data_IF_714756935890
#
_entry.id   IF_714756935890
#
_cell.length_a   1.000
_cell.length_b   1.000
_cell.length_c   1.000
_cell.angle_alpha   90.00
_cell.angle_beta   90.00
_cell.angle_gamma   90.00
#
_symmetry.space_group_name_H-M   'P 1'
#
loop_
_entity.id
_entity.type
_entity.pdbx_description
1 polymer ?
#
# COMPACT_ATOMS: atom_id res chain seq x y z
N UNK A 1 7.90 -1.38 5.32
CA UNK A 1 8.72 -2.10 5.10
C UNK A 1 9.64 -1.28 4.23
N UNK A 2 10.80 -0.29 5.10
CA UNK A 2 11.52 0.86 4.22
C UNK A 2 12.58 -0.14 3.15
N UNK A 3 12.82 0.73 1.89
CA UNK A 3 12.93 -0.21 0.68
C UNK A 3 14.15 1.21 0.20
N UNK A 4 15.07 0.22 -0.10
CA UNK A 4 16.33 0.97 -1.03
C UNK A 4 15.93 2.00 -1.91
N UNK A 5 16.27 3.45 -2.18
CA UNK A 5 16.39 3.78 -3.89
C UNK A 5 16.40 3.06 -5.00
N UNK A 6 16.02 3.00 -5.92
CA UNK A 6 15.62 2.07 -7.32
C UNK A 6 17.17 3.85 -7.78
N UNK A 7 17.96 3.09 -8.56
CA UNK A 7 18.66 4.23 -9.60
C UNK A 7 18.49 3.40 -11.13
N UNK A 8 19.00 3.51 -11.79
CA UNK A 8 18.58 3.46 -13.36
C UNK A 8 19.47 2.26 -13.92
N UNK A 9 18.84 1.31 -14.73
CA UNK A 9 19.35 0.06 -14.95
C UNK A 9 19.21 -1.07 -13.55
N UNK A 10 19.20 -0.88 -12.18
CA UNK A 10 18.66 -1.71 -11.46
C UNK A 10 18.16 -3.17 -11.70
N UNK A 11 17.04 -3.18 -12.66
CA UNK A 11 16.61 -4.69 -13.59
C UNK A 11 17.52 -5.41 -14.36
N UNK A 12 18.49 -4.96 -14.63
CA UNK A 12 19.78 -5.59 -15.22
C UNK A 12 20.75 -5.41 -14.47
N UNK A 13 20.75 -5.45 -13.05
CA UNK A 13 21.74 -5.52 -11.45
C UNK A 13 22.44 -4.72 -11.57
N UNK A 14 22.24 -3.21 -12.06
CA UNK A 14 22.85 -2.41 -11.37
C UNK A 14 22.68 -2.01 -10.09
N UNK A 15 23.80 -1.54 -9.25
CA UNK A 15 23.44 -1.54 -7.62
C UNK A 15 22.82 -2.32 -6.81
N UNK A 16 22.29 -1.64 -6.01
CA UNK A 16 21.42 -2.85 -5.07
C UNK A 16 19.83 -3.21 -5.52
N UNK A 17 19.95 -3.32 -6.97
CA UNK A 17 18.40 -3.12 -7.58
C UNK A 17 17.85 -4.64 -7.53
N UNK A 18 18.62 -5.49 -7.24
CA UNK A 18 18.06 -6.83 -7.00
C UNK A 18 17.07 -7.28 -5.72
N UNK A 19 18.05 -6.22 -4.59
CA UNK A 19 17.72 -6.73 -2.94
C UNK A 19 16.44 -5.05 -3.01
N UNK A 20 16.20 -4.56 -3.90
CA UNK A 20 15.02 -3.62 -3.80
C UNK A 20 13.95 -4.67 -4.70
N UNK A 21 14.18 -5.00 -5.66
CA UNK A 21 13.33 -6.40 -6.01
C UNK A 21 12.94 -7.21 -5.37
N UNK A 22 13.70 -7.80 -4.44
CA UNK A 22 13.36 -8.75 -3.92
C UNK A 22 12.69 -8.14 -2.53
N UNK A 23 12.68 -6.97 -1.57
CA UNK A 23 11.71 -6.43 -0.89
C UNK A 23 10.70 -5.80 -1.07
N UNK A 24 10.51 -5.52 -2.53
CA UNK A 24 9.40 -4.62 -3.35
C UNK A 24 8.32 -6.42 -3.50
N UNK A 25 8.77 -7.61 -3.70
CA UNK A 25 7.77 -8.81 -4.00
C UNK A 25 7.13 -8.81 -2.78
N UNK A 26 7.44 -8.78 -1.43
CA UNK A 26 6.80 -9.30 0.18
C UNK A 26 5.48 -8.16 0.06
N UNK A 27 5.80 -7.16 -0.42
CA UNK A 27 4.38 -5.93 0.01
C UNK A 27 3.62 -6.10 -1.02
N UNK A 28 2.57 -5.75 -0.45
CA UNK A 28 1.24 -5.52 -0.94
C UNK A 28 1.07 -4.42 -2.36
N UNK A 29 1.61 -3.71 -1.59
CA UNK A 29 1.27 -2.14 -2.20
C UNK A 29 2.86 -1.12 -2.27
N UNK A 30 3.31 -0.18 -2.74
CA UNK A 30 4.22 0.43 -2.57
C UNK A 30 3.92 1.82 -2.99
N UNK A 31 4.45 2.17 -2.04
CA UNK A 31 4.41 4.00 -2.04
C UNK A 31 4.98 4.34 -1.96
N UNK A 32 5.86 5.32 -3.27
CA UNK A 32 6.62 5.30 -4.38
C UNK A 32 6.77 7.72 -3.51
N UNK A 33 8.03 7.49 -2.42
CA UNK A 33 8.00 9.01 -2.52
C UNK A 33 8.96 9.33 -3.11
N UNK A 34 8.39 10.67 -4.00
CA UNK A 34 8.78 11.46 -4.78
C UNK A 34 9.35 12.70 -4.47
N UNK A 35 9.99 13.57 -4.56
CA UNK A 35 10.71 14.85 -4.65
C UNK A 35 9.97 15.70 -5.55
N UNK A 36 8.95 16.03 -4.79
CA UNK A 36 8.13 16.94 -6.13
C UNK A 36 8.37 18.37 -6.34
N UNK A 37 9.62 19.17 -5.01
CA UNK A 37 10.14 20.15 -5.46
C UNK A 37 11.48 20.40 -6.60
N UNK A 38 11.75 19.32 -7.10
CA UNK A 38 12.45 18.83 -8.00
C UNK A 38 14.10 19.88 -7.23
N UNK A 39 14.20 18.93 -6.02
CA UNK A 39 15.43 19.77 -5.69
C UNK A 39 16.54 18.74 -5.08
N UNK A 40 16.67 17.32 -6.05
CA UNK A 40 17.45 16.75 -6.15
C UNK A 40 17.37 16.28 -7.32
N UNK A 41 18.64 15.02 -7.97
CA UNK A 41 19.07 15.11 -9.87
C UNK A 41 18.67 13.45 -9.25
N UNK A 42 18.67 12.96 -10.48
CA UNK A 42 18.21 11.54 -10.80
C UNK A 42 19.28 10.30 -9.79
N UNK A 43 20.32 10.46 -8.95
CA UNK A 43 21.20 10.28 -8.51
C UNK A 43 20.70 10.48 -6.52
N UNK A 44 19.83 11.43 -6.76
CA UNK A 44 19.48 11.58 -5.47
C UNK A 44 20.13 12.56 -4.81
N UNK A 45 21.28 13.49 -5.18
CA UNK A 45 21.86 14.82 -4.81
C UNK A 45 21.27 15.91 -5.19
N UNK A 46 21.67 16.86 -4.02
CA UNK A 46 20.71 18.18 -3.60
C UNK A 46 21.33 18.94 -4.69
N UNK A 47 19.82 19.26 -5.88
CA UNK A 47 19.96 20.44 -6.62
C UNK A 47 19.57 21.82 -6.38
N UNK A 48 19.24 22.36 -6.69
CA UNK A 48 18.37 23.86 -6.67
C UNK A 48 16.79 23.44 -7.34
N UNK A 49 16.15 23.78 -6.32
CA UNK A 49 14.72 23.11 -6.23
C UNK A 49 13.94 23.92 -7.59
N UNK A 50 13.55 22.78 -8.26
CA UNK A 50 13.29 23.18 -9.80
C UNK A 50 13.54 22.16 -11.19
N UNK A 51 14.98 22.28 -10.99
CA UNK A 51 16.58 21.32 -11.40
C UNK A 51 15.49 19.98 -12.04
N UNK A 52 15.47 19.09 -10.88
CA UNK A 52 15.09 18.06 -10.79
C UNK A 52 13.70 17.72 -11.28
N UNK A 53 13.33 16.05 -12.60
CA UNK A 53 12.83 16.37 -12.68
C UNK A 53 11.60 15.14 -12.16
N UNK A 54 10.44 15.63 -11.23
CA UNK A 54 10.03 14.63 -10.68
C UNK A 54 9.17 13.36 -11.18
N UNK A 55 8.54 13.58 -12.31
CA UNK A 55 8.14 13.05 -13.36
C UNK A 55 8.76 11.81 -14.12
N UNK A 56 9.81 12.31 -14.66
CA UNK A 56 11.02 11.36 -14.49
C UNK A 56 11.03 10.21 -13.59
N UNK A 57 11.54 10.42 -12.62
CA UNK A 57 11.81 9.72 -11.10
C UNK A 57 10.09 9.06 -10.96
N UNK A 58 8.78 9.64 -11.47
CA UNK A 58 8.09 8.69 -11.37
C UNK A 58 8.01 7.74 -12.53
N UNK A 59 8.44 7.89 -13.45
CA UNK A 59 7.99 6.88 -14.82
C UNK A 59 9.01 5.78 -14.56
N UNK A 60 10.69 6.36 -13.95
CA UNK A 60 11.60 5.53 -14.43
C UNK A 60 11.38 4.18 -13.46
N UNK A 61 10.83 4.60 -11.87
CA UNK A 61 10.24 3.50 -10.80
C UNK A 61 9.57 2.35 -11.80
N UNK A 62 8.24 3.01 -11.86
CA UNK A 62 7.14 2.10 -12.69
C UNK A 62 7.75 1.21 -13.72
N UNK A 63 8.89 1.82 -14.68
CA UNK A 63 9.94 1.00 -16.37
C UNK A 63 10.84 -0.03 -15.67
N UNK A 64 11.52 0.33 -14.54
CA UNK A 64 12.65 -0.85 -13.62
C UNK A 64 11.05 -1.93 -13.28
N UNK A 65 9.98 -1.19 -12.31
CA UNK A 65 9.44 -2.93 -11.93
C UNK A 65 9.37 -3.55 -13.14
N UNK A 66 8.55 -3.00 -14.40
CA UNK A 66 7.63 -3.73 -15.21
C UNK A 66 8.91 -4.47 -16.05
N UNK A 67 9.87 -3.66 -16.41
CA UNK A 67 11.02 -4.31 -17.14
C UNK A 67 11.49 -5.65 -16.03
N UNK A 68 11.54 -5.56 -14.74
CA UNK A 68 11.96 -6.60 -13.94
C UNK A 68 11.03 -7.95 -13.83
N UNK A 69 9.88 -7.73 -13.92
CA UNK A 69 8.52 -8.77 -13.94
C UNK A 69 8.56 -9.38 -15.09
N UNK A 70 8.98 -8.15 -16.39
CA UNK A 70 8.80 -9.31 -17.68
C UNK A 70 10.17 -10.06 -18.01
N UNK A 71 11.42 -9.67 -16.95
CA UNK A 71 12.51 -10.52 -17.37
C UNK A 71 11.98 -11.90 -16.58
N UNK A 72 11.82 -12.01 -15.45
CA UNK A 72 11.34 -13.05 -15.06
C UNK A 72 10.64 -13.98 -16.10
N UNK A 73 9.72 -13.86 -16.97
CA UNK A 73 8.51 -14.41 -17.62
C UNK A 73 9.44 -14.80 -19.07
N UNK A 74 9.81 -13.72 -19.46
CA UNK A 74 11.00 -13.71 -20.75
C UNK A 74 12.14 -14.66 -20.75
N UNK A 75 13.14 -15.24 -19.75
CA UNK A 75 13.83 -16.13 -19.57
C UNK A 75 13.51 -17.38 -20.35
N UNK A 76 12.12 -18.09 -19.62
CA UNK A 76 11.79 -19.32 -19.90
C UNK A 76 10.16 -18.93 -20.90
N UNK A 77 10.05 -18.06 -21.36
CA UNK A 77 8.57 -18.52 -21.80
C UNK A 77 7.74 -19.32 -22.56
N UNK A 78 8.65 -19.65 -23.42
CA UNK A 78 8.46 -20.70 -24.75
C UNK A 78 8.55 -22.13 -23.71
N UNK A 79 9.70 -22.64 -22.90
CA UNK A 79 9.36 -23.36 -21.96
C UNK A 79 8.11 -23.13 -20.96
N UNK A 80 7.85 -22.40 -20.38
CA UNK A 80 6.27 -22.46 -19.01
C UNK A 80 5.37 -22.57 -20.14
N UNK A 81 5.53 -22.26 -21.58
CA UNK A 81 4.11 -22.08 -22.32
C UNK A 81 4.33 -23.81 -22.70
N UNK A 82 4.99 -24.55 -23.00
CA UNK A 82 4.97 -25.70 -23.37
C UNK A 82 4.84 -26.71 -22.62
N UNK A 83 5.01 -26.29 -21.07
CA UNK A 83 4.53 -27.12 -19.71
C UNK A 83 3.63 -27.11 -19.50
N UNK A 84 2.85 -25.67 -19.66
CA UNK A 84 1.67 -25.82 -19.50
C UNK A 84 0.40 -26.93 -20.77
N UNK A 85 0.74 -26.56 -21.72
CA UNK A 85 0.13 -27.53 -22.72
C UNK A 85 0.81 -28.85 -22.51
N UNK A 86 1.75 -29.23 -21.97
CA UNK A 86 1.83 -30.97 -22.12
C UNK A 86 1.51 -31.56 -20.78
N UNK A 87 1.13 -30.51 -19.44
CA UNK A 87 0.50 -30.71 -18.26
C UNK A 87 -0.89 -30.81 -18.41
N UNK A 88 -1.57 -30.54 -19.52
CA UNK A 88 -2.85 -29.99 -19.48
C UNK A 88 -3.10 -28.98 -18.74
N UNK A 89 -2.31 -27.96 -18.09
CA UNK A 89 -2.47 -27.10 -16.95
C UNK A 89 -2.70 -26.01 -17.71
N UNK A 90 -3.50 -24.94 -16.64
CA UNK A 90 -3.96 -23.31 -17.37
C UNK A 90 -2.60 -22.90 -17.16
N UNK A 91 -2.55 -21.82 -18.35
CA UNK A 91 -1.63 -21.19 -18.39
C UNK A 91 -1.25 -20.11 -17.30
N UNK A 92 -2.39 -19.43 -16.69
CA UNK A 92 -2.75 -18.89 -15.59
C UNK A 92 -1.72 -19.60 -14.20
N UNK A 93 -2.11 -20.70 -14.08
CA UNK A 93 -1.40 -21.80 -13.00
C UNK A 93 -0.28 -21.59 -12.90
N UNK A 94 0.49 -21.83 -14.38
CA UNK A 94 2.20 -21.80 -14.96
C UNK A 94 2.72 -20.68 -14.12
N UNK A 95 2.18 -19.21 -14.85
CA UNK A 95 2.54 -18.63 -14.67
C UNK A 95 2.41 -17.60 -13.39
N UNK A 96 1.19 -17.93 -12.40
CA UNK A 96 1.28 -17.44 -11.03
C UNK A 96 2.21 -18.81 -10.50
N UNK A 97 2.74 -20.01 -10.44
CA UNK A 97 3.50 -20.57 -9.87
C UNK A 97 4.90 -19.96 -10.20
N UNK A 98 5.01 -19.41 -11.71
CA UNK A 98 6.57 -18.55 -11.65
C UNK A 98 6.89 -17.57 -10.92
N UNK A 99 5.95 -16.75 -10.51
CA UNK A 99 5.80 -15.58 -10.11
C UNK A 99 5.38 -16.05 -8.13
N UNK A 100 5.60 -17.17 -8.43
CA UNK A 100 4.94 -17.68 -6.47
C UNK A 100 5.21 -16.52 -5.47
N UNK A 101 6.51 -15.65 -5.93
CA UNK A 101 7.66 -15.41 -4.45
C UNK A 101 6.18 -13.71 -4.34
N UNK A 102 5.31 -13.25 -5.39
CA UNK A 102 4.76 -11.99 -5.47
C UNK A 102 3.96 -11.86 -5.50
N UNK A 103 2.72 -12.92 -4.67
CA UNK A 103 1.65 -12.57 -4.16
C UNK A 103 0.34 -11.99 -5.32
N UNK A 104 0.87 -12.46 -6.58
CA UNK A 104 -0.02 -12.59 -7.83
C UNK A 104 -0.95 -13.93 -7.54
N UNK A 105 -2.16 -13.73 -8.29
CA UNK A 105 -2.88 -14.70 -8.41
C UNK A 105 -3.08 -14.88 -9.50
N UNK A 106 -3.79 -16.49 -9.84
CA UNK A 106 -4.05 -16.75 -11.01
C UNK A 106 -5.62 -15.75 -11.74
N UNK A 107 -6.10 -15.33 -10.78
CA UNK A 107 -7.47 -14.53 -11.25
C UNK A 107 -6.91 -13.48 -11.64
N UNK A 108 -5.48 -12.36 -11.38
CA UNK A 108 -4.83 -11.47 -11.09
C UNK A 108 -4.68 -11.48 -13.42
N UNK A 109 -3.99 -13.04 -13.25
CA UNK A 109 -3.76 -12.82 -14.69
C UNK A 109 -4.38 -13.59 -15.80
N UNK A 110 -5.72 -14.24 -15.29
CA UNK A 110 -6.78 -14.19 -16.21
C UNK A 110 -7.59 -13.09 -16.96
N UNK A 111 -7.82 -12.35 -15.56
CA UNK A 111 -8.10 -10.96 -15.75
C UNK A 111 -7.42 -10.44 -16.97
N UNK A 112 -5.95 -10.16 -16.76
CA UNK A 112 -5.16 -9.32 -17.32
C UNK A 112 -4.67 -9.80 -18.84
N UNK A 113 -5.13 -11.17 -19.44
CA UNK A 113 -5.09 -11.88 -20.39
C UNK A 113 -6.44 -11.13 -21.18
N UNK A 114 -7.10 -11.55 -20.39
CA UNK A 114 -8.90 -11.14 -21.12
C UNK A 114 -8.79 -9.79 -21.53
N UNK A 115 -7.88 -8.46 -20.65
CA UNK A 115 -8.60 -6.93 -20.57
C UNK A 115 -7.41 -6.71 -21.57
N UNK A 116 -6.21 -7.66 -22.35
CA UNK A 116 -5.49 -7.02 -22.99
C UNK A 116 -5.73 -7.62 -24.24
N UNK A 117 -6.73 -8.82 -24.27
CA UNK A 117 -7.36 -9.47 -25.54
C UNK A 117 -6.05 -10.66 -26.05
N UNK A 118 -5.27 -10.77 -25.24
CA UNK A 118 -4.44 -11.88 -25.48
C UNK A 118 -4.75 -13.86 -25.43
N UNK A 119 -4.37 -14.00 -26.47
CA UNK A 119 -4.65 -15.70 -26.73
C UNK A 119 -4.08 -16.36 -26.09
N UNK A 120 -4.66 -16.81 -24.80
CA UNK A 120 -3.94 -18.32 -24.27
C UNK A 120 -3.40 -19.59 -25.53
N UNK A 121 -4.63 -19.70 -26.48
CA UNK A 121 -3.69 -20.82 -27.58
C UNK A 121 -2.70 -20.88 -27.99
N UNK A 122 -2.44 -19.19 -28.32
CA UNK A 122 -0.96 -18.54 -28.70
C UNK A 122 -0.24 -18.35 -28.15
N UNK A 123 -0.08 -18.63 -27.11
CA UNK A 123 1.01 -17.82 -25.64
C UNK A 123 2.51 -18.04 -26.33
N UNK A 124 2.57 -19.30 -27.49
CA UNK A 124 3.84 -19.45 -27.92
C UNK A 124 4.26 -18.08 -28.56
N UNK A 125 3.45 -17.33 -29.75
CA UNK A 125 3.69 -16.42 -30.13
C UNK A 125 3.50 -14.75 -29.72
N UNK A 126 3.29 -15.08 -28.31
CA UNK A 126 3.45 -13.86 -27.36
C UNK A 126 4.90 -13.20 -28.04
N UNK A 127 4.83 -11.85 -28.66
CA UNK A 127 6.49 -11.35 -28.45
C UNK A 127 6.53 -10.68 -27.13
N UNK A 128 7.64 -10.14 -26.77
CA UNK A 128 8.22 -9.51 -26.21
C UNK A 128 7.66 -8.19 -25.47
N UNK A 129 6.99 -7.60 -26.65
CA UNK A 129 6.09 -6.48 -26.38
C UNK A 129 4.72 -7.07 -25.50
N UNK A 130 4.37 -7.46 -25.98
CA UNK A 130 3.16 -8.52 -25.52
C UNK A 130 2.81 -8.96 -24.03
N UNK A 131 4.44 -9.12 -24.00
CA UNK A 131 5.14 -9.77 -22.15
C UNK A 131 4.76 -8.50 -21.63
N UNK A 132 5.87 -8.02 -21.83
CA UNK A 132 6.10 -6.38 -21.76
C UNK A 132 4.70 -5.84 -21.29
N UNK A 133 3.34 -5.83 -22.15
CA UNK A 133 2.23 -5.29 -21.61
C UNK A 133 1.37 -6.00 -20.44
N UNK A 134 1.23 -6.68 -21.03
CA UNK A 134 0.79 -7.67 -19.40
C UNK A 134 1.43 -8.26 -18.39
N UNK A 135 3.26 -7.79 -18.25
CA UNK A 135 3.75 -7.49 -17.06
C UNK A 135 3.77 -6.24 -16.39
N UNK A 136 3.25 -4.96 -17.18
CA UNK A 136 3.01 -3.88 -16.74
C UNK A 136 1.85 -3.78 -16.11
N UNK A 137 0.53 -4.52 -16.77
CA UNK A 137 -1.09 -4.53 -16.70
C UNK A 137 -1.14 -5.54 -14.94
N UNK A 138 -0.52 -6.40 -14.90
CA UNK A 138 -0.17 -7.16 -14.08
C UNK A 138 0.24 -6.88 -12.73
N UNK A 139 0.87 -5.73 -12.81
CA UNK A 139 1.71 -5.24 -12.20
C UNK A 139 0.68 -4.05 -11.35
N UNK A 140 0.63 -3.41 -11.96
CA UNK A 140 -1.22 -2.40 -12.16
C UNK A 140 -2.22 -3.16 -11.14
N UNK A 141 -2.45 -4.11 -11.34
CA UNK A 141 -3.87 -4.83 -10.76
C UNK A 141 -2.83 -5.65 -9.60
N UNK A 142 -1.98 -6.26 -9.27
CA UNK A 142 -1.01 -6.91 -8.33
C UNK A 142 -0.32 -5.82 -7.14
N UNK A 143 0.32 -5.12 -7.40
CA UNK A 143 1.48 -4.55 -7.41
C UNK A 143 1.01 -2.79 -7.35
N UNK A 144 -0.03 -2.79 -6.80
CA UNK A 144 -0.79 -0.63 -6.86
C UNK A 144 0.36 -0.28 -6.10
N UNK A 145 0.55 0.91 -6.98
CA UNK A 145 1.49 2.22 -6.70
C UNK A 145 0.67 3.46 -6.30
N UNK A 146 1.21 4.53 -5.20
CA UNK A 146 0.76 5.65 -4.79
C UNK A 146 1.82 6.02 -4.45
N UNK A 147 1.82 7.22 -5.31
CA UNK A 147 2.89 8.44 -5.40
C UNK A 147 2.43 9.44 -4.35
N UNK A 148 3.60 9.22 -3.70
CA UNK A 148 3.60 10.26 -2.40
C UNK A 148 4.58 11.58 -2.78
N UNK A 149 3.90 12.70 -3.23
CA UNK A 149 4.51 13.81 -3.96
C UNK A 149 4.99 14.58 -2.63
N UNK A 150 6.27 14.21 -1.94
CA UNK A 150 6.81 15.45 -1.16
C UNK A 150 7.41 16.13 -1.31
N UNK A 151 7.56 17.10 -0.12
CA UNK A 151 8.00 18.31 -0.01
C UNK A 151 6.73 19.65 -0.98
N UNK A 152 6.01 18.85 -0.87
CA UNK A 152 4.86 19.66 -1.49
C UNK A 152 4.85 21.44 -0.67
N UNK A 153 5.09 21.45 0.43
CA UNK A 153 5.12 22.95 0.94
C UNK A 153 6.27 23.91 0.02
N UNK A 154 6.99 23.36 -0.57
CA UNK A 154 8.04 24.58 -1.62
C UNK A 154 7.06 24.68 -2.59
N UNK A 155 7.82 25.73 -2.91
CA UNK A 155 7.04 26.73 -4.26
C UNK A 155 7.07 25.64 -5.89
N UNK A 156 8.22 25.53 -5.90
CA UNK A 156 8.67 24.71 -6.99
C UNK A 156 7.47 23.37 -7.14
N UNK A 157 7.17 23.01 -5.74
CA UNK A 157 6.80 21.53 -6.04
C UNK A 157 4.96 21.62 -6.74
N UNK A 158 4.29 22.73 -6.84
CA UNK A 158 3.26 23.08 -7.03
C UNK A 158 2.64 22.23 -8.50
N UNK A 159 3.57 23.01 -9.51
CA UNK A 159 3.73 22.59 -11.47
C UNK A 159 3.81 21.25 -11.22
N UNK A 160 4.83 20.52 -10.57
CA UNK A 160 5.10 19.18 -10.73
C UNK A 160 4.36 18.14 -10.60
N UNK A 161 3.42 18.49 -8.90
CA UNK A 161 2.30 17.87 -8.45
C UNK A 161 1.03 17.90 -9.52
N UNK A 162 1.29 18.89 -10.49
CA UNK A 162 0.26 19.05 -11.64
C UNK A 162 0.34 18.26 -12.58
N UNK A 163 1.92 17.89 -13.35
CA UNK A 163 2.39 17.39 -14.76
C UNK A 163 1.93 15.79 -13.84
N UNK A 164 2.42 15.45 -12.69
CA UNK A 164 2.29 14.09 -12.45
C UNK A 164 0.81 13.35 -12.26
N UNK A 165 -0.15 14.48 -11.95
CA UNK A 165 -1.36 14.10 -11.82
C UNK A 165 -2.31 14.29 -12.81
N UNK A 166 -1.35 14.62 -14.15
CA UNK A 166 -2.15 14.66 -15.39
C UNK A 166 -2.02 13.24 -15.94
N UNK A 167 -0.74 12.55 -15.76
CA UNK A 167 -0.71 11.01 -16.02
C UNK A 167 -0.71 10.23 -15.18
N UNK A 168 -0.92 10.41 -13.71
CA UNK A 168 -1.17 9.35 -12.73
C UNK A 168 -2.65 9.63 -11.98
N UNK A 169 -3.20 8.95 -11.41
CA UNK A 169 -4.57 8.98 -10.71
C UNK A 169 -4.28 8.80 -9.00
N UNK A 170 -2.98 7.96 -8.89
CA UNK A 170 -2.87 8.16 -7.46
C UNK A 170 -1.79 8.70 -7.06
N UNK A 171 -1.95 10.00 -6.56
CA UNK A 171 -0.93 11.24 -6.58
C UNK A 171 -1.57 11.89 -5.26
N UNK A 172 -0.71 11.64 -4.29
CA UNK A 172 -0.90 12.43 -2.64
C UNK A 172 -0.09 13.61 -2.78
N UNK A 173 -0.05 15.03 -2.30
CA UNK A 173 0.89 15.98 -2.07
C UNK A 173 0.81 15.49 -0.56
N UNK A 174 1.98 15.45 -0.15
CA UNK A 174 2.50 16.00 1.15
C UNK A 174 3.89 16.42 1.63
N UNK A 175 3.97 16.35 3.08
CA UNK A 175 5.31 17.20 3.28
C UNK A 175 5.52 16.75 4.48
N UNK A 176 6.55 15.31 4.69
CA UNK A 176 7.05 15.01 5.51
C UNK A 176 7.46 15.15 6.33
N UNK A 177 7.79 16.87 6.26
CA UNK A 177 9.07 17.51 7.47
C UNK A 177 7.81 18.30 8.47
N UNK A 178 6.71 18.96 7.56
CA UNK A 178 5.73 19.55 8.29
C UNK A 178 4.86 18.14 9.25
N UNK A 179 4.93 16.88 9.01
CA UNK A 179 4.42 16.03 9.83
C UNK A 179 5.63 16.35 11.10
N UNK A 180 6.30 15.73 10.53
CA UNK A 180 7.16 15.65 11.75
C UNK A 180 7.87 16.66 13.00
N UNK A 181 7.64 17.78 12.17
CA UNK A 181 7.21 18.87 12.85
C UNK A 181 6.38 19.20 14.19
N UNK A 182 4.85 18.94 13.04
CA UNK A 182 3.68 18.76 13.73
C UNK A 182 3.47 18.12 15.02
N UNK A 183 4.19 17.04 14.70
CA UNK A 183 4.33 15.52 15.83
C UNK A 183 5.28 15.74 16.82
N UNK A 184 6.39 16.33 16.70
CA UNK A 184 7.24 16.82 17.66
C UNK A 184 6.60 18.25 18.29
N UNK A 185 6.16 19.01 18.21
CA UNK A 185 5.42 20.00 18.47
C UNK A 185 4.54 19.51 19.35
N UNK A 186 3.81 18.25 19.58
CA UNK A 186 2.48 17.58 20.16
C UNK A 186 3.46 17.06 21.07
N UNK A 187 4.41 16.27 20.53
CA UNK A 187 4.80 15.38 21.49
C UNK A 187 5.75 16.46 23.03
N UNK A 188 5.92 17.08 22.79
CA UNK A 188 6.11 18.69 23.57
C UNK A 188 5.09 19.45 24.29
N UNK A 189 3.85 19.18 23.85
CA UNK A 189 3.00 19.56 24.37
C UNK A 189 2.47 21.46 24.24
N UNK A 190 3.58 21.82 23.13
CA UNK A 190 2.88 23.13 22.43
C UNK A 190 1.94 22.92 21.87
N UNK A 191 1.35 21.94 21.23
CA UNK A 191 -0.19 22.06 20.85
C UNK A 191 -1.24 20.49 20.87
N UNK A 192 -1.91 20.92 20.26
CA UNK A 192 -2.77 19.77 19.93
C UNK A 192 -2.74 19.56 18.66
N UNK A 193 -2.75 18.18 18.02
CA UNK A 193 -2.50 17.33 16.78
C UNK A 193 -2.60 16.36 16.74
N UNK A 194 -3.48 15.93 16.06
CA UNK A 194 -3.77 14.13 15.67
C UNK A 194 -3.23 13.98 14.11
N UNK A 195 -2.44 13.03 13.85
CA UNK A 195 -2.12 13.04 12.74
C UNK A 195 -2.83 12.81 11.36
N UNK A 196 -2.87 13.48 10.13
CA UNK A 196 -4.22 13.05 9.34
C UNK A 196 -4.93 14.57 9.55
N UNK A 197 -5.35 15.16 10.93
CA UNK A 197 -5.79 16.11 11.45
C UNK A 197 -6.00 17.31 9.77
N UNK A 198 -6.44 18.35 10.03
CA UNK A 198 -6.54 19.57 9.06
C UNK A 198 -5.85 20.77 9.44
N UNK A 199 -6.31 20.64 11.01
CA UNK A 199 -5.38 21.87 11.94
C UNK A 199 -5.10 21.51 13.28
N UNK A 200 -4.24 22.46 13.67
CA UNK A 200 -3.64 21.91 15.04
C UNK A 200 -4.35 22.85 16.20
N UNK A 201 -4.20 22.89 17.37
CA UNK A 201 -4.54 23.99 18.72
C UNK A 201 -3.32 24.33 18.90
N UNK A 202 -2.86 25.36 19.01
CA UNK A 202 -1.69 25.95 19.86
C UNK A 202 -2.19 26.14 21.30
N UNK A 203 -1.62 25.16 22.48
CA UNK A 203 -1.49 25.35 23.83
C UNK A 203 -1.36 26.67 24.20
N UNK A 204 -2.37 27.00 24.99
CA UNK A 204 -2.53 28.53 25.80
C UNK A 204 -1.09 28.91 26.67
N UNK A 205 -0.43 27.80 26.93
CA UNK A 205 0.99 27.67 28.19
C UNK A 205 1.91 28.11 27.41
N UNK A 206 2.43 27.63 25.72
CA UNK A 206 3.40 26.92 24.97
C UNK A 206 4.67 28.65 25.00
N UNK A 207 5.35 28.74 25.37
CA UNK A 207 6.40 29.28 25.27
C UNK A 207 6.73 29.28 23.58
N UNK A 208 6.99 30.08 22.59
CA UNK A 208 7.70 29.81 21.63
C UNK A 208 8.11 30.60 21.46
N UNK A 209 9.77 30.49 20.63
CA UNK A 209 10.50 31.53 19.60
C UNK A 209 9.77 32.21 18.61
N UNK A 210 10.15 33.04 17.34
CA UNK A 210 9.57 33.64 16.39
C UNK A 210 9.92 32.31 15.23
N UNK A 211 10.94 31.49 15.60
CA UNK A 211 11.40 30.48 14.41
C UNK A 211 10.06 29.74 14.50
N UNK A 212 9.88 29.08 15.37
CA UNK A 212 8.59 28.39 16.02
C UNK A 212 7.32 28.79 15.83
N UNK A 213 6.60 30.06 15.65
CA UNK A 213 5.70 30.49 15.12
C UNK A 213 5.42 30.70 13.96
N UNK A 214 6.04 30.88 12.89
CA UNK A 214 6.58 31.26 11.62
C UNK A 214 6.52 29.34 10.80
N UNK A 215 7.17 28.78 11.66
CA UNK A 215 6.93 27.15 11.31
C UNK A 215 5.69 26.88 11.45
N UNK A 216 4.97 26.70 12.06
CA UNK A 216 3.09 26.84 12.71
C UNK A 216 2.65 27.48 12.04
N UNK A 217 2.64 28.93 11.74
CA UNK A 217 2.30 29.69 10.23
C UNK A 217 1.91 29.01 9.05
N UNK A 218 3.24 28.30 8.89
CA UNK A 218 3.48 27.43 7.27
C UNK A 218 2.65 26.10 6.91
N UNK A 219 3.29 25.75 8.57
CA UNK A 219 2.54 24.39 8.41
C UNK A 219 1.01 24.32 8.59
N UNK A 220 0.12 25.59 9.05
CA UNK A 220 -1.28 25.82 9.33
C UNK A 220 -1.82 26.62 7.78
N UNK A 221 -0.53 27.48 6.88
CA UNK A 221 -1.47 27.15 5.20
C UNK A 221 -1.16 26.10 4.64
N UNK A 222 -0.25 25.13 4.78
CA UNK A 222 -0.54 23.83 4.07
C UNK A 222 -1.60 22.95 4.46
N UNK A 223 -1.30 22.85 5.73
CA UNK A 223 -3.28 22.12 6.10
C UNK A 223 -4.24 22.73 5.44
N UNK A 224 -4.03 24.21 5.50
CA UNK A 224 -5.56 25.05 5.05
C UNK A 224 -5.37 24.19 3.30
N UNK A 225 -4.85 24.42 2.10
CA UNK A 225 -4.50 24.31 1.45
C UNK A 225 -4.83 22.50 0.55
N UNK A 226 -4.64 21.84 1.67
CA UNK A 226 -4.30 20.00 1.36
C UNK A 226 -5.33 19.63 2.27
N UNK A 227 -6.14 20.20 3.35
CA UNK A 227 -6.63 19.77 4.20
C UNK A 227 -5.83 18.11 5.07
N UNK A 228 -4.80 17.85 4.97
CA UNK A 228 -3.47 17.11 6.13
C UNK A 228 -2.31 17.89 5.58
N UNK A 229 -1.60 17.42 6.36
CA UNK A 229 0.18 16.84 5.50
C UNK A 229 0.28 15.50 4.47
N UNK A 230 -0.52 14.70 4.29
CA UNK A 230 -0.52 14.09 3.28
C UNK A 230 0.28 12.77 3.94
N UNK A 231 0.32 12.83 4.61
CA UNK A 231 1.35 11.32 5.16
C UNK A 231 0.39 10.41 5.81
N UNK A 232 -0.64 10.56 6.31
CA UNK A 232 -1.38 9.61 6.76
C UNK A 232 -2.91 9.50 5.75
N UNK A 233 -3.25 10.23 5.03
CA UNK A 233 -4.16 10.07 3.43
C UNK A 233 -2.97 9.21 2.97
N UNK A 234 -2.02 8.96 2.43
CA UNK A 234 -1.06 8.19 1.86
C UNK A 234 -1.20 6.79 2.21
N UNK A 235 -1.14 6.79 3.43
CA UNK A 235 -1.51 5.13 4.13
C UNK A 235 -2.92 4.85 3.95
N UNK A 236 -3.83 5.64 4.47
CA UNK A 236 -5.44 5.19 4.10
C UNK A 236 -5.61 5.26 3.22
N UNK A 237 -5.45 5.90 1.97
CA UNK A 237 -5.68 5.80 0.48
C UNK A 237 -5.04 4.20 -0.17
N UNK A 238 -3.75 3.85 0.74
CA UNK A 238 -3.00 2.56 0.09
C UNK A 238 -3.81 1.12 1.21
N UNK A 239 -4.04 1.38 1.49
CA UNK A 239 -5.01 0.06 2.67
C UNK A 239 -6.52 0.15 2.92
N UNK A 240 -6.82 0.97 2.28
CA UNK A 240 -8.30 1.40 2.02
C UNK A 240 -9.08 1.45 0.71
N UNK A 241 -8.22 2.32 -0.07
CA UNK A 241 -8.50 2.14 -1.79
C UNK A 241 -8.04 1.43 -2.72
N UNK A 242 -6.43 1.51 -2.55
CA UNK A 242 -5.85 0.32 -3.13
C UNK A 242 -6.02 -0.79 -3.11
N UNK A 243 -5.37 -1.54 -1.84
CA UNK A 243 -6.05 -2.59 -1.02
C UNK A 243 -7.03 -3.19 -0.64
N UNK A 244 -7.78 -2.48 -0.55
CA UNK A 244 -9.56 -2.46 -0.43
C UNK A 244 -9.64 -3.54 1.03
N UNK A 245 -8.67 -3.06 1.69
CA UNK A 245 -8.73 -3.65 3.06
C UNK A 245 -9.83 -3.23 3.69
N UNK A 246 -10.01 -3.63 5.26
CA UNK A 246 -11.08 -3.38 6.25
C UNK A 246 -10.43 -3.60 7.28
N UNK A 247 -10.69 -2.87 8.24
CA UNK A 247 -10.39 -2.83 9.62
C UNK A 247 -11.37 -3.65 10.39
N UNK A 248 -11.39 -5.02 11.51
CA UNK A 248 -11.79 -5.28 12.25
C UNK A 248 -11.43 -5.78 13.34
N UNK A 249 -12.24 -5.31 14.29
CA UNK A 249 -11.86 -5.43 15.89
C UNK A 249 -11.98 -6.74 16.96
N UNK A 250 -11.45 -7.69 16.81
CA UNK A 250 -11.64 -8.84 17.67
C UNK A 250 -11.78 -8.59 18.70
N UNK A 251 -12.76 -9.17 19.70
CA UNK A 251 -13.30 -9.08 20.93
C UNK A 251 -13.35 -10.47 22.16
N UNK A 252 -12.81 -10.54 23.29
CA UNK A 252 -13.27 -11.51 23.95
C UNK A 252 -15.01 -11.28 24.48
N UNK A 253 -15.09 -9.98 25.23
CA UNK A 253 -16.06 -9.45 25.87
C UNK A 253 -17.04 -8.92 25.08
N UNK A 254 -17.93 -9.24 24.20
CA UNK A 254 -18.79 -8.64 23.43
C UNK A 254 -19.65 -7.44 24.07
N UNK A 255 -20.29 -7.49 25.32
CA UNK A 255 -20.41 -6.39 26.23
C UNK A 255 -19.47 -5.08 26.51
N UNK A 256 -18.45 -5.64 27.18
CA UNK A 256 -17.45 -4.38 27.54
C UNK A 256 -16.52 -4.03 26.47
N UNK A 257 -16.30 -4.99 25.13
CA UNK A 257 -15.30 -4.45 23.77
C UNK A 257 -14.00 -4.66 24.22
N UNK A 258 -14.05 -5.69 25.25
CA UNK A 258 -12.50 -5.92 25.90
C UNK A 258 -12.01 -7.06 25.45
N UNK A 259 -10.72 -7.74 25.59
CA UNK A 259 -10.16 -8.58 25.72
C UNK A 259 -10.27 -9.20 27.39
N UNK A 260 -9.45 -10.65 28.27
CA UNK A 260 -9.57 -10.56 29.36
C UNK A 260 -9.33 -9.87 30.30
N UNK A 261 -7.91 -9.23 30.06
CA UNK A 261 -7.40 -8.20 30.61
C UNK A 261 -7.83 -7.21 31.23
N UNK A 262 -9.28 -7.02 30.24
CA UNK A 262 -10.11 -5.06 30.19
C UNK A 262 -9.85 -4.29 29.45
N UNK A 263 -8.64 -4.48 28.33
CA UNK A 263 -8.29 -3.40 27.27
C UNK A 263 -9.78 -3.61 26.24
N UNK A 264 -10.11 -2.21 26.34
CA UNK A 264 -10.77 -1.99 25.38
C UNK A 264 -10.39 -2.13 23.64
N UNK A 265 -11.23 -2.75 23.01
CA UNK A 265 -10.68 -2.69 21.39
C UNK A 265 -8.97 -3.21 21.10
N UNK A 266 -8.40 -4.01 21.86
CA UNK A 266 -6.91 -3.89 22.39
C UNK A 266 -6.43 -4.37 20.97
N UNK A 267 -7.01 -5.08 19.47
CA UNK A 267 -6.54 -5.26 18.64
C UNK A 267 -7.40 -4.82 17.08
N UNK A 268 -6.47 -4.62 16.15
CA UNK A 268 -6.76 -4.20 14.67
C UNK A 268 -6.43 -4.96 14.04
N UNK A 269 -6.93 -5.70 13.21
CA UNK A 269 -6.93 -6.72 12.30
C UNK A 269 -7.22 -6.02 10.76
N UNK A 270 -6.39 -6.05 9.86
CA UNK A 270 -6.61 -5.35 8.46
C UNK A 270 -7.29 -6.88 7.91
N UNK A 271 -8.14 -7.09 7.25
CA UNK A 271 -9.02 -8.18 6.22
C UNK A 271 -8.76 -7.44 4.89
N UNK A 272 -8.63 -8.69 3.71
CA UNK A 272 -9.30 -7.87 2.59
C UNK A 272 -10.99 -7.42 2.80
N UNK A 273 -11.83 -7.07 2.04
CA UNK A 273 -12.80 -6.97 1.55
C UNK A 273 -13.77 -7.91 1.00
N UNK A 274 -14.97 -8.67 1.79
CA UNK A 274 -15.00 -9.84 1.32
C UNK A 274 -14.68 -10.63 2.77
N UNK A 275 -14.02 -10.42 3.22
CA UNK A 275 -13.48 -11.49 4.25
C UNK A 275 -14.64 -11.94 5.46
N UNK A 276 -14.73 -12.62 5.94
CA UNK A 276 -15.36 -13.37 6.53
C UNK A 276 -14.74 -14.22 8.11
N UNK A 277 -15.64 -13.89 9.00
CA UNK A 277 -15.70 -14.22 10.25
C UNK A 277 -14.41 -15.13 10.54
N UNK A 278 -14.67 -16.54 9.74
CA UNK A 278 -13.69 -17.79 9.87
C UNK A 278 -12.10 -17.49 9.37
N UNK A 279 -12.19 -16.17 8.16
CA UNK A 279 -10.95 -16.01 8.01
C UNK A 279 -10.31 -15.29 9.08
N UNK A 280 -11.32 -14.02 9.95
CA UNK A 280 -10.64 -13.04 10.92
C UNK A 280 -10.01 -14.53 12.01
N UNK A 281 -10.44 -15.55 12.20
CA UNK A 281 -10.68 -16.37 13.36
C UNK A 281 -9.19 -17.29 13.13
N UNK A 282 -9.07 -17.34 11.75
CA UNK A 282 -7.78 -18.51 11.07
C UNK A 282 -6.44 -16.95 10.99
N UNK A 283 -6.77 -15.90 10.91
CA UNK A 283 -6.15 -14.78 10.90
C UNK A 283 -5.45 -14.48 12.21
N UNK A 284 -5.99 -14.62 13.33
CA UNK A 284 -5.96 -14.71 14.89
C UNK A 284 -4.82 -15.94 15.32
N UNK A 285 -5.82 -17.29 14.78
CA UNK A 285 -4.81 -18.13 14.92
C UNK A 285 -5.35 -19.26 14.46
N UNK A 286 -4.36 -20.55 13.74
CA UNK A 286 -4.99 -21.17 12.74
C UNK A 286 -6.26 -22.13 13.54
N UNK A 287 -5.47 -22.48 14.78
CA UNK A 287 -7.16 -23.53 15.83
C UNK A 287 -8.46 -22.94 15.91
N UNK A 288 -8.25 -21.38 16.00
CA UNK A 288 -9.40 -20.74 15.92
C UNK A 288 -10.31 -20.82 14.89
N UNK A 289 -9.19 -20.81 13.89
CA UNK A 289 -10.15 -20.81 12.49
C UNK A 289 -10.48 -22.25 12.01
N UNK A 290 -9.79 -23.45 12.22
CA UNK A 290 -10.28 -24.40 12.53
C UNK A 290 -11.22 -24.88 13.34
N UNK A 291 -11.38 -24.64 14.42
CA UNK A 291 -12.58 -24.50 15.06
C UNK A 291 -13.41 -23.88 15.27
N UNK A 292 -14.13 -22.86 14.06
CA UNK A 292 -14.58 -22.02 14.35
C UNK A 292 -16.21 -22.29 14.34
N UNK A 293 -17.23 -21.98 15.24
CA UNK A 293 -18.17 -22.02 15.36
C UNK A 293 -19.68 -21.19 14.64
N UNK A 294 -19.56 -20.01 15.11
CA UNK A 294 -19.84 -18.77 15.03
C UNK A 294 -19.05 -17.66 15.50
N UNK A 295 -19.82 -16.44 14.79
CA UNK A 295 -19.15 -15.17 15.75
C UNK A 295 -20.21 -14.32 16.20
N UNK A 296 -20.17 -13.16 16.67
CA UNK A 296 -21.27 -12.20 17.41
C UNK A 296 -20.76 -10.77 16.61
N UNK A 297 -21.35 -10.28 16.28
CA UNK A 297 -21.41 -8.97 16.26
C UNK A 297 -21.22 -7.73 17.40
N UNK A 298 -20.38 -7.35 18.32
CA UNK A 298 -20.54 -7.31 19.81
C UNK A 298 -21.53 -5.77 19.49
N UNK A 299 -21.95 -5.11 18.75
CA UNK A 299 -22.40 -3.83 18.37
C UNK A 299 -23.86 -4.42 18.29
N UNK A 300 -24.29 -5.28 17.66
CA UNK A 300 -25.70 -5.23 17.39
C UNK A 300 -25.62 -6.87 18.15
N UNK A 301 -25.17 -7.55 18.94
CA UNK A 301 -25.13 -8.91 19.62
C UNK A 301 -25.77 -9.81 18.65
N UNK A 302 -25.88 -9.63 17.22
CA UNK A 302 -26.42 -10.44 16.31
C UNK A 302 -25.15 -11.81 16.24
N UNK A 303 -25.64 -13.35 16.16
CA UNK A 303 -25.12 -14.17 15.75
C UNK A 303 -24.76 -14.17 14.07
N UNK A 304 -23.30 -14.19 13.55
CA UNK A 304 -22.83 -14.23 12.52
C UNK A 304 -22.56 -15.77 11.83
N UNK A 305 -22.69 -16.41 10.77
CA UNK A 305 -22.51 -17.46 10.22
C UNK A 305 -21.04 -17.11 9.58
N UNK A 306 -20.02 -18.41 9.41
CA UNK A 306 -19.30 -18.48 8.40
C UNK A 306 -18.88 -17.97 7.20
N UNK A 307 -20.25 -17.33 6.32
CA UNK A 307 -19.93 -17.24 5.31
C UNK A 307 -19.95 -15.55 5.34
N UNK A 308 -21.12 -14.83 6.25
CA UNK A 308 -21.01 -13.35 6.72
C UNK A 308 -20.23 -12.67 6.03
N UNK A 309 -20.03 -11.60 5.46
CA UNK A 309 -19.39 -10.81 4.86
C UNK A 309 -18.65 -9.72 6.05
N UNK A 310 -18.07 -9.55 6.41
CA UNK A 310 -17.31 -8.25 7.31
C UNK A 310 -17.60 -7.45 6.82
N UNK A 311 -17.52 -6.35 7.40
CA UNK A 311 -17.54 -4.63 7.03
C UNK A 311 -16.77 -3.77 7.99
N UNK A 312 -16.01 -2.56 7.05
CA UNK A 312 -15.04 -1.75 7.61
C UNK A 312 -15.43 -1.39 9.49
N UNK A 313 -14.77 -1.61 10.13
CA UNK A 313 -15.13 -1.01 11.56
C UNK A 313 -16.20 -2.21 12.54
N UNK A 314 -16.34 -3.61 11.79
CA UNK A 314 -17.10 -4.41 12.53
C UNK A 314 -16.05 -4.31 14.12
N UNK A 315 -16.72 -4.75 15.19
CA UNK A 315 -16.08 -5.56 16.51
C UNK A 315 -16.67 -7.21 16.75
N UNK A 316 -16.35 -7.76 16.54
CA UNK A 316 -16.66 -9.58 16.54
C UNK A 316 -16.19 -9.72 17.60
N UNK A 317 -16.58 -11.11 17.88
CA UNK A 317 -16.31 -11.98 18.95
C UNK A 317 -16.28 -13.43 18.37
N UNK A 318 -15.15 -13.89 18.51
CA UNK A 318 -14.91 -15.19 17.82
C UNK A 318 -15.40 -16.25 18.69
N UNK A 319 -16.48 -17.43 18.43
CA UNK A 319 -16.86 -18.21 19.18
C UNK A 319 -16.21 -19.25 18.30
N UNK A 320 -15.32 -20.56 19.03
CA UNK A 320 -14.58 -21.88 18.73
C UNK A 320 -14.70 -22.21 19.58
N UNK A 321 -14.67 -24.14 19.33
CA UNK A 321 -14.57 -25.10 19.92
C UNK A 321 -13.54 -25.58 20.99
N UNK A 322 -12.11 -24.92 19.99
CA UNK A 322 -10.96 -24.49 21.03
C UNK A 322 -10.71 -23.72 22.11
N UNK A 323 -11.34 -22.95 21.93
CA UNK A 323 -11.63 -21.31 23.35
C UNK A 323 -11.58 -22.01 24.79
N UNK A 324 -11.79 -23.46 24.86
CA UNK A 324 -12.53 -24.06 26.30
C UNK A 324 -11.30 -24.38 27.47
N UNK A 325 -9.76 -24.54 26.47
CA UNK A 325 -9.00 -25.26 27.26
C UNK A 325 -7.79 -24.04 26.75
N UNK A 326 -7.47 -22.74 28.34
CA UNK A 326 -6.76 -22.48 28.23
C UNK A 326 -6.60 -21.26 29.12
#
# INVERSE_FOLDING_TARGET
MDIAGLIPGASKGKGLGNRFLDDARQADALIHIVDAAGSTDTEGRPVIPGIGDPLFDVQFVEEELDQWLASILERDWNKLVREADNQKMKLEHTIASRLSGLSIKETDIAHTIAELGLSRARANGWSENDILRFCKKLRDRSKPIIIAANKADLHSAQLNIHKIRDTRKNVVPCSSELEVMLRRAAKKKKIEYLPGDSRFRINDTAIMNEQQKQALQKASAFLNKYGSTGVQEIINRTIFNLLRFIVVYPVEDELKLTDRKGNALPDAHLLPVNSTPRDLAEKIHAELGKGFLYAIDARSKMRLGADYKLKNNDVIKIVSATSSSR
#
